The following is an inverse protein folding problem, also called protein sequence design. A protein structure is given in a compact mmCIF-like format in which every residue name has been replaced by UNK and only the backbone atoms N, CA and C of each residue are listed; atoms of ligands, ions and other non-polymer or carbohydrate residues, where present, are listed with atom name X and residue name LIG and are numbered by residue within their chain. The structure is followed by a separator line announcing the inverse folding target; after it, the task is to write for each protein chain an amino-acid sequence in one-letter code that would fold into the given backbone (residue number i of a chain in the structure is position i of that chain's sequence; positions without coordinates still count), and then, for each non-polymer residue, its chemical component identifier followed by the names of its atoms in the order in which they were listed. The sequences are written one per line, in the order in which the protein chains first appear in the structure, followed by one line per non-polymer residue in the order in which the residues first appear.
data_IF_355777488699
#
_entry.id   IF_355777488699
#
_cell.length_a   1.000
_cell.length_b   1.000
_cell.length_c   1.000
_cell.angle_alpha   90.00
_cell.angle_beta   90.00
_cell.angle_gamma   90.00
#
_symmetry.space_group_name_H-M   'P 1'
#
loop_
_entity.id
_entity.type
_entity.pdbx_description
1 polymer ?
#
# COMPACT_ATOMS: atom_id res chain seq x y z
N UNK A 1 -13.52 36.74 20.41
CA UNK A 1 -13.79 35.56 19.60
C UNK A 1 -12.08 35.06 18.95
N UNK A 2 -11.78 34.49 19.42
CA UNK A 2 -10.22 33.06 19.11
C UNK A 2 -10.88 32.23 17.74
N UNK A 3 -9.93 32.51 16.34
CA UNK A 3 -9.98 32.10 15.21
C UNK A 3 -8.61 30.57 15.36
N UNK A 4 -9.59 29.32 15.48
CA UNK A 4 -8.79 27.81 15.75
C UNK A 4 -8.30 27.82 14.42
N UNK A 5 -7.16 27.74 13.95
CA UNK A 5 -6.54 26.94 12.94
C UNK A 5 -6.28 25.63 13.19
N UNK A 6 -6.36 24.89 12.33
CA UNK A 6 -5.80 23.34 12.41
C UNK A 6 -5.48 23.33 10.49
N UNK A 7 -4.02 22.57 11.08
CA UNK A 7 -3.10 21.72 10.20
C UNK A 7 -3.02 20.29 9.75
N UNK A 8 -2.96 19.57 9.17
CA UNK A 8 -2.62 17.86 9.02
C UNK A 8 -1.03 17.91 8.72
N UNK A 9 -0.79 17.37 9.50
CA UNK A 9 0.77 17.09 9.83
C UNK A 9 1.33 15.97 8.89
N UNK A 10 0.41 15.13 9.29
CA UNK A 10 1.11 13.54 8.46
C UNK A 10 -0.39 12.42 8.86
N UNK A 11 -0.68 11.32 7.56
CA UNK A 11 -1.80 10.64 8.17
C UNK A 11 -1.05 9.03 8.67
N UNK A 12 -1.53 8.75 9.56
CA UNK A 12 -1.41 7.37 10.10
C UNK A 12 -1.88 6.25 9.48
N UNK A 13 -1.48 5.56 8.63
CA UNK A 13 -1.77 4.21 7.83
C UNK A 13 -1.32 3.20 7.85
N UNK A 14 -1.65 2.05 8.00
CA UNK A 14 -1.39 0.41 7.28
C UNK A 14 -1.04 0.23 5.98
N UNK A 15 -0.52 -0.63 5.68
CA UNK A 15 0.49 -1.17 4.02
C UNK A 15 -0.32 -0.95 3.27
N UNK A 16 -1.68 -1.44 3.08
CA UNK A 16 -2.78 -0.99 2.18
C UNK A 16 -3.05 0.44 1.87
N UNK A 17 -3.04 1.18 2.95
CA UNK A 17 -3.69 2.56 2.72
C UNK A 17 -1.99 3.27 2.23
N UNK A 18 -1.06 2.88 3.02
CA UNK A 18 0.15 3.96 3.12
C UNK A 18 0.51 3.26 1.35
N UNK A 19 0.14 2.24 0.66
CA UNK A 19 0.02 1.77 -0.99
C UNK A 19 -0.12 2.99 -1.97
N UNK A 20 -1.72 3.28 -1.17
CA UNK A 20 -2.50 4.10 -2.03
C UNK A 20 -2.21 5.78 -1.76
N UNK A 21 -1.30 5.45 -0.47
CA UNK A 21 -1.03 7.34 -0.52
C UNK A 21 0.52 7.90 -1.04
N UNK A 22 0.64 6.72 -0.93
CA UNK A 22 2.48 7.31 -1.50
C UNK A 22 2.47 6.54 -3.43
N UNK A 23 1.51 6.04 -3.81
CA UNK A 23 1.92 5.53 -5.15
C UNK A 23 2.09 4.27 -5.00
N UNK A 24 2.99 3.74 -3.97
CA UNK A 24 3.98 2.80 -4.21
C UNK A 24 2.73 1.19 -4.02
N UNK A 25 3.23 0.50 -4.75
CA UNK A 25 2.69 -1.53 -4.36
C UNK A 25 3.57 -1.76 -3.30
N UNK A 26 2.09 -2.43 -2.66
CA UNK A 26 2.78 -3.16 -1.57
C UNK A 26 2.38 -4.61 -1.74
N UNK A 27 2.05 -5.28 -2.86
CA UNK A 27 2.00 -6.36 -3.05
C UNK A 27 2.43 -6.82 -4.35
N UNK A 28 3.21 -7.93 -4.53
CA UNK A 28 3.91 -9.01 -5.42
C UNK A 28 5.24 -8.23 -5.44
N UNK A 29 5.60 -8.45 -7.11
CA UNK A 29 7.02 -8.42 -6.80
C UNK A 29 8.14 -7.19 -6.91
N UNK A 30 6.91 -6.29 -7.33
CA UNK A 30 6.91 -4.89 -7.04
C UNK A 30 6.99 -4.10 -5.60
N UNK A 31 6.75 -5.18 -4.07
CA UNK A 31 6.48 -4.67 -3.23
C UNK A 31 7.89 -4.41 -2.41
N UNK A 32 8.84 -4.78 -2.51
CA UNK A 32 9.78 -4.48 -1.86
C UNK A 32 10.94 -3.13 -1.85
N UNK A 33 11.13 -2.87 -0.18
CA UNK A 33 12.47 -1.50 -0.64
C UNK A 33 13.05 -2.18 0.53
N UNK A 34 13.01 -3.39 0.77
CA UNK A 34 14.29 -3.83 1.37
C UNK A 34 15.22 -4.86 0.34
N UNK A 35 16.15 -4.00 -0.41
CA UNK A 35 17.03 -4.64 -1.23
C UNK A 35 18.41 -5.62 0.05
N UNK A 36 19.00 -6.28 -0.54
CA UNK A 36 19.86 -7.39 0.04
C UNK A 36 19.59 -8.31 0.80
N UNK A 37 18.61 -9.01 1.15
CA UNK A 37 18.01 -10.24 1.72
C UNK A 37 18.23 -11.47 1.12
N UNK A 38 18.76 -11.63 -0.06
CA UNK A 38 18.51 -12.51 -1.35
C UNK A 38 18.17 -14.36 -0.85
N UNK A 39 18.77 -14.42 0.50
CA UNK A 39 17.96 -15.17 0.64
C UNK A 39 16.88 -15.86 1.88
N UNK A 40 15.96 -14.60 2.06
CA UNK A 40 15.05 -14.40 2.77
C UNK A 40 13.56 -14.56 2.15
N UNK A 41 13.83 -13.90 0.65
CA UNK A 41 13.02 -13.61 0.44
C UNK A 41 13.10 -13.98 -1.70
N UNK A 42 12.33 -15.23 -2.18
CA UNK A 42 12.13 -15.59 -3.42
C UNK A 42 13.98 -16.06 -4.14
N UNK A 43 14.66 -15.67 -3.73
CA UNK A 43 16.04 -15.81 -4.37
C UNK A 43 16.55 -15.14 -5.35
N UNK A 44 15.83 -14.46 -6.06
CA UNK A 44 15.81 -13.92 -7.12
C UNK A 44 16.30 -12.13 -7.20
N UNK A 45 17.70 -11.97 -7.53
CA UNK A 45 18.31 -10.63 -6.65
C UNK A 45 17.28 -9.43 -8.21
N UNK A 46 16.68 -8.76 -6.87
CA UNK A 46 15.83 -7.67 -7.42
C UNK A 46 16.71 -6.36 -7.61
N UNK A 47 17.40 -6.21 -8.77
CA UNK A 47 18.55 -5.28 -9.40
C UNK A 47 17.83 -4.24 -9.55
N UNK A 48 16.63 -3.76 -9.10
CA UNK A 48 16.09 -3.02 -9.36
C UNK A 48 16.91 -1.47 -8.45
N UNK A 49 16.49 -0.24 -9.36
CA UNK A 49 16.57 0.84 -8.40
C UNK A 49 15.87 1.28 -7.39
N UNK A 50 16.16 2.07 -6.78
CA UNK A 50 14.57 2.31 -5.36
C UNK A 50 14.06 2.91 -6.16
N UNK A 51 12.36 2.36 -6.17
CA UNK A 51 11.53 2.78 -6.57
C UNK A 51 11.34 4.29 -6.46
N UNK A 52 11.30 5.40 -7.49
CA UNK A 52 10.99 6.57 -7.72
C UNK A 52 10.00 6.94 -6.26
N UNK A 53 10.61 7.74 -5.54
CA UNK A 53 10.44 8.87 -4.67
C UNK A 53 9.34 9.78 -5.45
N UNK A 54 7.83 9.55 -5.45
CA UNK A 54 7.41 10.32 -6.12
C UNK A 54 6.85 11.65 -5.18
N UNK A 55 7.03 13.36 -5.96
CA UNK A 55 6.60 14.48 -4.87
C UNK A 55 4.93 14.58 -4.91
N UNK A 56 4.82 15.05 -3.83
CA UNK A 56 3.43 14.99 -3.67
C UNK A 56 2.87 15.76 -5.15
N UNK A 57 3.07 16.80 -5.50
CA UNK A 57 2.87 17.43 -6.79
C UNK A 57 2.12 16.67 -8.10
N UNK A 58 3.56 15.67 -8.14
CA UNK A 58 3.69 14.32 -9.48
C UNK A 58 2.64 13.50 -8.89
N UNK A 59 2.20 13.02 -7.85
CA UNK A 59 1.10 12.63 -6.87
C UNK A 59 0.07 12.74 -7.86
N UNK A 60 -0.69 14.14 -7.52
CA UNK A 60 -1.78 14.67 -7.38
C UNK A 60 -1.50 15.00 -8.97
N UNK A 61 -0.54 15.22 -9.72
CA UNK A 61 -1.20 15.37 -11.24
C UNK A 61 -1.19 13.81 -11.94
N UNK A 62 -0.85 12.76 -11.42
CA UNK A 62 -1.16 11.13 -11.45
C UNK A 62 -2.62 11.19 -11.55
N UNK A 63 -3.28 11.84 -10.19
CA UNK A 63 -4.46 11.67 -9.55
C UNK A 63 -5.54 12.46 -10.32
N UNK A 64 -5.17 13.84 -10.74
CA UNK A 64 -6.03 14.24 -11.70
C UNK A 64 -6.12 13.89 -12.76
N UNK A 65 -5.54 13.07 -13.87
CA UNK A 65 -5.49 12.42 -14.84
C UNK A 65 -6.65 10.83 -14.85
N UNK A 66 -6.81 10.88 -13.95
CA UNK A 66 -8.01 9.19 -13.03
C UNK A 66 -9.14 10.02 -12.95
N UNK A 67 -9.94 9.48 -14.07
CA UNK A 67 -11.21 9.13 -13.29
C UNK A 67 -11.70 8.15 -12.16
N UNK A 68 -11.95 8.98 -10.79
CA UNK A 68 -12.31 7.65 -9.64
C UNK A 68 -14.08 7.81 -9.79
N UNK A 69 -14.12 6.92 -9.68
CA UNK A 69 -15.82 6.29 -9.14
C UNK A 69 -16.21 6.58 -8.24
N UNK A 70 -17.17 7.03 -7.49
CA UNK A 70 -17.74 7.87 -6.28
C UNK A 70 -17.11 6.97 -5.35
N UNK A 71 -17.44 6.94 -4.01
CA UNK A 71 -16.89 6.71 -2.78
C UNK A 71 -18.29 5.80 -2.74
N UNK A 72 -18.16 4.10 -2.24
CA UNK A 72 -19.12 3.84 -1.89
C UNK A 72 -20.28 2.40 -2.73
N UNK A 73 -19.54 2.68 -4.28
CA UNK A 73 -20.20 1.70 -5.00
C UNK A 73 -19.02 0.38 -5.73
N UNK A 74 -19.72 -0.79 -5.08
CA UNK A 74 -19.18 -2.12 -5.07
C UNK A 74 -18.84 -2.83 -6.76
N UNK A 75 -17.96 -1.77 -7.18
CA UNK A 75 -17.63 -2.27 -8.83
C UNK A 75 -16.34 -3.06 -8.60
N UNK A 76 -16.18 -4.37 -9.29
CA UNK A 76 -15.29 -4.99 -9.17
C UNK A 76 -14.02 -4.74 -10.11
N UNK A 77 -13.41 -3.87 -9.73
CA UNK A 77 -12.07 -2.47 -10.35
C UNK A 77 -11.22 -3.35 -11.29
N UNK A 78 -11.27 -3.69 -12.56
CA UNK A 78 -10.37 -3.92 -13.58
C UNK A 78 -9.04 -2.78 -13.08
N UNK A 79 -8.29 -2.71 -12.49
CA UNK A 79 -6.95 -1.79 -12.69
C UNK A 79 -6.76 -1.16 -14.34
N UNK A 80 -6.46 0.10 -13.85
CA UNK A 80 -6.39 0.69 -15.26
C UNK A 80 -5.34 0.15 -15.70
N UNK A 81 -4.99 -0.21 -16.89
CA UNK A 81 -4.37 -1.20 -17.88
C UNK A 81 -2.79 -0.16 -17.95
N UNK A 82 -2.61 1.17 -17.71
CA UNK A 82 -1.40 1.82 -17.18
C UNK A 82 -1.45 1.98 -15.68
N UNK A 83 -0.16 0.66 -15.14
CA UNK A 83 1.44 0.66 -14.60
C UNK A 83 1.10 1.21 -12.98
N UNK A 84 -0.15 2.03 -12.77
CA UNK A 84 -0.71 2.77 -11.57
C UNK A 84 -1.22 1.89 -10.77
N UNK A 85 -0.67 1.87 -9.45
CA UNK A 85 -1.95 1.20 -8.41
C UNK A 85 -2.85 2.08 -7.56
N UNK A 86 -3.22 3.12 -7.85
CA UNK A 86 -4.09 3.79 -7.70
C UNK A 86 -5.52 3.13 -7.95
N UNK A 87 -6.32 2.89 -6.79
CA UNK A 87 -7.79 2.24 -6.69
C UNK A 87 -9.20 3.70 -6.45
N UNK A 88 -8.42 4.53 -5.80
CA UNK A 88 -9.31 6.08 -5.39
C UNK A 88 -8.65 7.14 -5.09
N UNK A 89 -9.15 8.10 -5.05
CA UNK A 89 -8.29 9.49 -4.35
C UNK A 89 -8.57 9.99 -3.36
N UNK A 90 -7.63 10.09 -2.37
CA UNK A 90 -8.03 10.24 -1.29
C UNK A 90 -8.17 11.98 -1.27
N UNK A 91 -9.13 12.25 0.07
CA UNK A 91 -9.77 13.49 0.39
C UNK A 91 -8.67 14.63 0.39
N UNK A 92 -7.26 14.05 1.03
CA UNK A 92 -6.10 14.33 1.60
C UNK A 92 -5.26 15.13 0.54
N UNK A 93 -5.97 14.95 -0.65
CA UNK A 93 -5.28 15.40 -1.84
C UNK A 93 -6.21 16.55 -2.20
N UNK A 94 -6.85 17.07 -1.62
CA UNK A 94 -7.58 17.95 -2.07
C UNK A 94 -7.45 19.18 -1.04
N UNK A 95 -6.19 19.08 -0.05
CA UNK A 95 -5.54 20.05 0.52
C UNK A 95 -4.83 21.02 0.08
N UNK A 96 -4.65 22.04 -0.51
CA UNK A 96 -3.85 22.85 -1.09
C UNK A 96 -2.49 22.76 -0.75
N UNK A 97 -2.18 22.38 0.71
CA UNK A 97 -0.70 22.07 0.95
C UNK A 97 -0.37 20.45 1.17
N UNK A 98 -1.10 19.53 0.91
CA UNK A 98 -0.76 18.34 1.21
C UNK A 98 0.35 17.83 0.32
N UNK A 99 0.79 18.51 -1.05
CA UNK A 99 1.42 18.09 -1.62
C UNK A 99 2.86 18.61 -1.79
N UNK A 100 2.74 19.54 -0.14
CA UNK A 100 4.14 20.15 0.12
C UNK A 100 4.73 19.71 1.30
N UNK A 101 3.66 18.84 2.33
CA UNK A 101 3.93 18.07 3.08
C UNK A 101 5.08 16.83 2.81
N UNK A 102 6.28 17.18 3.77
CA UNK A 102 7.48 16.25 3.79
C UNK A 102 7.37 14.84 4.41
N UNK A 103 6.20 15.07 5.08
CA UNK A 103 6.11 13.45 6.20
C UNK A 103 4.81 13.28 5.73
N UNK A 104 4.15 12.86 4.43
CA UNK A 104 2.60 12.68 4.42
C UNK A 104 2.22 11.42 4.89
N UNK A 105 2.71 10.45 5.43
CA UNK A 105 2.48 9.28 5.62
C UNK A 105 3.04 8.74 6.86
N UNK A 106 2.86 8.11 7.80
CA UNK A 106 3.26 7.22 9.05
C UNK A 106 2.46 5.65 8.95
N UNK A 107 3.59 4.88 9.32
CA UNK A 107 3.06 3.53 8.82
C UNK A 107 2.42 2.88 10.43
N UNK A 108 1.27 2.76 10.63
CA UNK A 108 0.86 2.22 12.23
C UNK A 108 1.49 0.79 11.99
N UNK A 109 2.38 0.73 13.23
CA UNK A 109 3.16 -0.31 13.71
C UNK A 109 2.45 -1.02 14.30
N UNK A 110 1.53 -0.59 15.07
CA UNK A 110 0.70 -1.33 16.50
C UNK A 110 -0.41 -2.19 15.37
N UNK A 111 -1.40 -1.32 13.96
CA UNK A 111 -2.17 -2.35 13.39
C UNK A 111 -1.28 -3.17 12.81
N UNK A 112 -0.46 -3.11 12.00
CA UNK A 112 0.59 -3.83 10.86
C UNK A 112 0.65 -4.98 11.86
N UNK A 113 1.17 -5.14 13.33
CA UNK A 113 1.49 -5.82 14.15
C UNK A 113 -0.01 -6.74 14.82
N UNK A 114 -0.61 -6.18 14.92
CA UNK A 114 -2.32 -7.05 15.42
C UNK A 114 -2.35 -7.76 13.32
N UNK A 115 -2.72 -7.37 12.57
CA UNK A 115 -2.70 -7.98 11.52
C UNK A 115 -1.86 -9.16 10.68
N UNK A 116 -0.54 -9.13 11.24
CA UNK A 116 0.36 -10.27 11.09
C UNK A 116 0.19 -11.20 12.12
N UNK A 117 -0.35 -10.85 13.66
CA UNK A 117 -0.71 -11.78 14.14
C UNK A 117 -1.59 -12.40 14.13
N UNK A 118 -3.13 -11.71 13.99
CA UNK A 118 -4.29 -12.15 13.43
C UNK A 118 -4.01 -13.30 12.44
N UNK A 119 -3.23 -13.14 11.62
CA UNK A 119 -2.97 -14.19 9.95
C UNK A 119 -2.04 -15.47 10.62
N UNK A 120 -1.06 -15.09 11.99
CA UNK A 120 -0.54 -16.27 11.72
C UNK A 120 -1.17 -17.09 13.01
N UNK A 121 -2.13 -17.03 13.59
CA UNK A 121 -3.32 -17.62 14.83
C UNK A 121 -4.05 -17.78 13.58
N UNK A 122 -4.89 -17.41 13.09
CA UNK A 122 -5.33 -18.04 12.06
C UNK A 122 -5.67 -19.28 11.32
N UNK A 123 -3.79 -18.91 11.04
CA UNK A 123 -3.23 -20.09 10.48
C UNK A 123 -2.70 -21.45 11.07
N UNK A 124 -1.95 -21.29 12.38
CA UNK A 124 -1.97 -21.89 13.24
C UNK A 124 -2.80 -22.59 13.94
N UNK A 125 -4.06 -22.34 13.94
CA UNK A 125 -5.22 -22.58 14.77
C UNK A 125 -6.33 -23.35 13.86
N UNK A 126 -6.03 -23.11 12.51
CA UNK A 126 -6.87 -23.66 10.97
C UNK A 126 -8.33 -23.19 11.45
N UNK A 127 -8.70 -21.66 11.28
CA UNK A 127 -9.26 -20.73 12.05
C UNK A 127 -10.02 -20.78 10.20
N UNK A 128 -11.30 -21.42 9.95
CA UNK A 128 -12.03 -21.63 8.77
C UNK A 128 -11.95 -19.86 8.56
N UNK A 129 -11.74 -19.92 7.07
CA UNK A 129 -11.84 -18.09 6.74
C UNK A 129 -10.67 -17.10 7.40
N UNK A 130 -9.94 -17.62 8.34
CA UNK A 130 -8.49 -16.60 8.48
C UNK A 130 -7.54 -16.71 8.40
N UNK A 131 -6.97 -18.03 7.67
CA UNK A 131 -5.99 -18.58 6.90
C UNK A 131 -5.66 -18.14 5.79
N UNK A 132 -4.08 -17.57 5.79
CA UNK A 132 -4.06 -17.61 4.41
C UNK A 132 -3.55 -18.10 3.64
N UNK A 133 -3.32 -19.70 4.52
CA UNK A 133 -3.14 -20.81 3.50
C UNK A 133 -3.75 -21.07 1.92
N UNK A 134 -3.78 -20.59 1.34
CA UNK A 134 -4.16 -20.67 -0.28
C UNK A 134 -3.56 -21.15 -1.28
N UNK A 135 -4.36 -22.04 -1.74
CA UNK A 135 -4.11 -22.82 -2.97
C UNK A 135 -3.02 -21.39 -4.00
N UNK A 136 -3.51 -20.64 -4.00
CA UNK A 136 -2.53 -19.59 -4.66
C UNK A 136 -1.14 -19.13 -4.17
N UNK A 137 -1.40 -18.94 -2.17
CA UNK A 137 0.05 -19.20 -1.75
C UNK A 137 0.77 -20.48 -2.00
N UNK A 138 0.50 -21.61 -1.98
CA UNK A 138 0.98 -22.83 -1.80
C UNK A 138 1.70 -22.74 -3.46
N UNK A 139 1.08 -22.29 -4.64
CA UNK A 139 1.25 -21.98 -5.97
C UNK A 139 2.58 -21.02 -5.64
N UNK A 140 2.61 -20.37 -5.25
CA UNK A 140 3.58 -19.27 -5.58
C UNK A 140 4.82 -19.66 -4.83
N UNK A 141 4.57 -20.38 -3.67
CA UNK A 141 5.48 -21.36 -2.70
C UNK A 141 6.12 -22.24 -3.83
N UNK A 142 5.70 -23.11 -4.67
CA UNK A 142 6.07 -23.73 -5.48
C UNK A 142 6.77 -22.84 -6.80
N UNK A 143 6.45 -21.70 -7.03
CA UNK A 143 7.35 -21.12 -8.18
C UNK A 143 8.77 -20.56 -7.56
N UNK A 144 8.35 -20.20 -5.85
CA UNK A 144 9.53 -19.13 -5.47
C UNK A 144 10.78 -20.61 -4.80
N UNK A 145 10.08 -22.18 -5.38
CA UNK A 145 11.46 -23.50 -5.28
C UNK A 145 11.12 -23.94 -3.51
N UNK A 146 10.25 -23.60 -2.97
CA UNK A 146 10.07 -23.76 -1.16
C UNK A 146 9.10 -24.95 -1.44
#
# INVERSE_FOLDING_TARGET
MFTLRAAVMWTVNDFPVYAMVSGWSTKGYMACPLREKDKEFDGNTERRLRPREWSGDEILEQLNRLDFAPFGKTVSRTRPSTHMNWTHKPMFFELPYWSKLKLRHNLDVMYVEKNVFDTLVGTILDIEGKTKDTIKARLDLERMGI
#
